data_IF_202343452413
#
_entry.id   IF_202343452413
#
_cell.length_a   1.000
_cell.length_b   1.000
_cell.length_c   1.000
_cell.angle_alpha   90.00
_cell.angle_beta   90.00
_cell.angle_gamma   90.00
#
_symmetry.space_group_name_H-M   'P 1'
#
loop_
_entity.id
_entity.type
_entity.pdbx_description
1 polymer ?
#
# COMPACT_ATOMS: atom_id res chain seq x y z
N UNK A 1 -0.42 -26.36 -18.70
CA UNK A 1 0.68 -25.05 -17.39
C UNK A 1 1.35 -24.70 -18.45
N UNK A 2 1.32 -23.54 -17.86
CA UNK A 2 1.92 -21.83 -18.69
C UNK A 2 3.04 -22.24 -19.51
N UNK A 3 4.09 -23.15 -19.05
CA UNK A 3 5.09 -23.89 -19.69
C UNK A 3 5.24 -24.78 -21.05
N UNK A 4 3.87 -24.81 -21.56
CA UNK A 4 3.91 -25.32 -23.21
C UNK A 4 4.27 -24.94 -24.11
N UNK A 5 4.93 -24.28 -24.40
CA UNK A 5 5.10 -23.62 -24.95
C UNK A 5 4.86 -21.57 -25.35
N UNK A 6 5.14 -20.69 -26.82
CA UNK A 6 4.88 -19.18 -26.67
C UNK A 6 3.50 -19.39 -26.86
N UNK A 7 2.79 -20.40 -27.24
CA UNK A 7 0.82 -19.67 -26.41
C UNK A 7 0.76 -20.08 -25.50
N UNK A 8 1.33 -20.29 -24.31
CA UNK A 8 1.05 -20.46 -23.49
C UNK A 8 1.65 -19.32 -21.97
N UNK A 9 1.20 -19.07 -20.92
CA UNK A 9 1.79 -17.97 -19.92
C UNK A 9 1.03 -18.48 -18.81
N UNK A 10 1.89 -17.61 -17.36
CA UNK A 10 0.97 -17.59 -15.96
C UNK A 10 0.85 -16.16 -15.56
N UNK A 11 0.33 -15.51 -14.74
CA UNK A 11 0.13 -14.65 -14.22
C UNK A 11 -0.60 -14.08 -12.97
N UNK A 12 -0.29 -13.15 -12.32
CA UNK A 12 -1.22 -12.82 -11.56
C UNK A 12 -1.62 -11.41 -11.50
N UNK A 13 -3.71 -10.79 -11.46
CA UNK A 13 -3.65 -9.88 -11.81
C UNK A 13 -5.00 -9.49 -10.51
N UNK A 14 -4.54 -7.94 -10.57
CA UNK A 14 -5.71 -7.04 -9.74
C UNK A 14 -6.81 -6.56 -10.45
N UNK A 15 -8.10 -6.27 -9.96
CA UNK A 15 -9.82 -5.55 -10.62
C UNK A 15 -9.31 -4.53 -10.56
N UNK A 16 -8.53 -4.26 -9.34
CA UNK A 16 -8.28 -2.53 -9.75
C UNK A 16 -6.70 -2.11 -9.37
N UNK A 17 -6.28 -1.48 -9.13
CA UNK A 17 -4.32 -0.99 -8.71
C UNK A 17 -4.40 -1.60 -7.08
N UNK A 18 -3.88 -2.26 -6.78
CA UNK A 18 -3.95 -2.45 -4.98
C UNK A 18 -2.50 -1.43 -4.43
N UNK A 19 -2.29 -0.35 -5.15
CA UNK A 19 -1.73 0.95 -4.44
C UNK A 19 -2.05 1.90 -4.44
N UNK A 20 -2.98 2.46 -5.46
CA UNK A 20 -3.35 3.47 -5.46
C UNK A 20 -4.63 3.32 -5.18
N UNK A 21 -5.90 2.22 -5.76
CA UNK A 21 -7.07 2.27 -5.96
C UNK A 21 -7.47 3.06 -7.06
N UNK A 22 -6.32 3.32 -8.28
CA UNK A 22 -7.63 3.53 -9.53
C UNK A 22 -8.16 1.91 -10.06
N UNK A 23 -9.47 2.69 -10.50
CA UNK A 23 -10.23 1.40 -11.47
C UNK A 23 -9.18 1.23 -12.63
N UNK A 24 -8.07 0.56 -12.59
CA UNK A 24 -7.55 0.17 -13.63
C UNK A 24 -7.42 -1.95 -13.38
N UNK A 25 -7.49 -2.15 -14.53
CA UNK A 25 -6.68 -3.49 -14.13
C UNK A 25 -5.22 -3.69 -14.10
N UNK A 26 -4.72 -4.34 -13.36
CA UNK A 26 -3.18 -4.32 -12.80
C UNK A 26 -2.33 -5.62 -13.00
N UNK A 27 -1.41 -6.10 -13.24
CA UNK A 27 -0.99 -7.25 -13.15
C UNK A 27 0.07 -7.41 -13.76
N UNK A 28 0.75 -9.02 -13.75
CA UNK A 28 1.86 -9.12 -14.61
C UNK A 28 1.65 -10.83 -14.78
N UNK A 29 2.52 -10.90 -15.89
CA UNK A 29 2.25 -12.31 -16.56
C UNK A 29 4.00 -12.75 -17.13
N UNK A 30 4.42 -14.00 -16.96
CA UNK A 30 5.30 -14.67 -17.60
C UNK A 30 4.90 -15.81 -19.01
N UNK A 31 5.77 -15.25 -20.23
CA UNK A 31 4.92 -16.32 -21.31
C UNK A 31 5.50 -17.46 -21.04
N UNK A 32 4.93 -18.87 -21.45
CA UNK A 32 6.26 -19.84 -21.83
C UNK A 32 6.98 -20.12 -20.05
N UNK A 33 6.35 -20.33 -19.05
CA UNK A 33 6.77 -19.69 -17.67
C UNK A 33 5.36 -20.31 -16.46
N UNK A 34 6.18 -21.25 -15.26
CA UNK A 34 5.22 -21.41 -14.22
C UNK A 34 4.80 -20.62 -13.25
N UNK A 35 3.74 -20.96 -12.52
CA UNK A 35 3.54 -19.71 -10.97
C UNK A 35 4.93 -19.45 -10.48
N UNK A 36 5.70 -20.35 -10.04
CA UNK A 36 6.98 -20.41 -9.41
C UNK A 36 7.61 -19.70 -10.24
N UNK A 37 8.01 -19.15 -11.33
CA UNK A 37 9.01 -18.70 -11.94
C UNK A 37 8.60 -17.09 -11.69
N UNK A 38 7.28 -16.89 -11.92
CA UNK A 38 6.82 -15.31 -11.00
C UNK A 38 7.20 -15.02 -9.84
N UNK A 39 6.83 -15.98 -8.91
CA UNK A 39 7.46 -15.38 -7.81
C UNK A 39 8.96 -16.01 -7.29
N UNK A 40 9.89 -16.37 -8.21
CA UNK A 40 10.93 -16.31 -7.97
C UNK A 40 12.02 -15.13 -8.01
N UNK A 41 11.31 -14.26 -9.09
CA UNK A 41 11.47 -13.24 -9.80
C UNK A 41 13.11 -13.48 -10.87
N UNK A 42 13.38 -14.78 -11.39
CA UNK A 42 14.35 -14.49 -12.21
C UNK A 42 14.16 -14.13 -13.46
N UNK A 43 13.08 -13.92 -13.88
CA UNK A 43 12.71 -13.67 -15.68
C UNK A 43 11.55 -11.84 -14.92
N UNK A 44 11.90 -11.13 -16.12
CA UNK A 44 11.01 -9.52 -15.62
C UNK A 44 9.88 -10.20 -15.86
N UNK A 45 8.84 -9.77 -15.32
CA UNK A 45 7.04 -9.99 -15.83
C UNK A 45 7.12 -9.12 -16.34
N UNK A 46 6.03 -9.21 -17.48
CA UNK A 46 5.87 -8.43 -18.07
C UNK A 46 3.80 -7.50 -17.71
N UNK A 47 3.84 -6.81 -18.24
CA UNK A 47 2.38 -5.54 -17.82
C UNK A 47 1.32 -6.87 -17.92
N UNK A 48 0.34 -6.89 -17.63
CA UNK A 48 -1.22 -7.54 -18.37
C UNK A 48 -1.66 -6.99 -19.48
N UNK A 49 -1.73 -5.45 -19.18
CA UNK A 49 -1.74 -4.30 -20.35
C UNK A 49 -0.88 -4.92 -21.99
N UNK A 50 0.11 -5.70 -21.74
CA UNK A 50 1.32 -6.00 -22.68
C UNK A 50 0.16 -7.32 -23.69
N UNK A 51 -0.24 -8.03 -22.95
CA UNK A 51 -0.86 -9.16 -23.10
C UNK A 51 -1.81 -9.13 -24.39
N UNK A 52 -2.30 -7.82 -24.58
CA UNK A 52 -3.14 -7.21 -25.75
C UNK A 52 -2.37 -7.85 -27.26
N UNK A 53 -1.25 -7.69 -27.23
CA UNK A 53 -0.50 -7.62 -28.27
C UNK A 53 -0.33 -9.12 -28.29
N UNK A 54 0.23 -9.69 -27.23
CA UNK A 54 0.72 -11.29 -27.74
C UNK A 54 -0.72 -12.38 -27.67
N UNK A 55 -1.83 -12.12 -26.80
CA UNK A 55 -2.66 -13.19 -26.64
C UNK A 55 -3.93 -11.90 -26.67
N UNK A 56 -4.13 -11.06 -27.56
CA UNK A 56 -5.50 -10.24 -27.68
C UNK A 56 -6.86 -10.95 -27.50
N UNK A 57 -7.23 -11.95 -28.13
CA UNK A 57 -8.50 -13.15 -27.53
C UNK A 57 -8.86 -13.29 -26.08
N UNK A 58 -7.70 -13.73 -25.65
CA UNK A 58 -7.23 -14.22 -24.17
C UNK A 58 -7.36 -13.01 -23.13
N UNK A 59 -6.63 -11.59 -23.69
CA UNK A 59 -6.47 -10.57 -22.76
C UNK A 59 -8.22 -10.21 -22.51
N UNK A 60 -8.98 -9.85 -23.59
CA UNK A 60 -10.53 -9.04 -23.22
C UNK A 60 -11.69 -10.59 -22.43
N UNK A 61 -10.70 -11.84 -23.10
CA UNK A 61 -12.06 -12.65 -21.96
C UNK A 61 -10.85 -12.66 -20.37
N UNK A 62 -10.09 -12.49 -20.53
CA UNK A 62 -9.29 -12.04 -18.73
C UNK A 62 -9.95 -10.98 -18.43
N UNK A 63 -9.86 -9.48 -19.08
CA UNK A 63 -10.37 -8.36 -18.58
C UNK A 63 -12.21 -8.64 -18.06
N UNK A 64 -12.85 -9.37 -19.32
CA UNK A 64 -14.11 -9.70 -18.58
C UNK A 64 -14.71 -10.50 -17.52
N UNK A 65 -13.43 -11.16 -17.26
CA UNK A 65 -13.31 -12.63 -16.26
C UNK A 65 -13.19 -11.55 -14.92
N UNK A 66 -12.17 -10.51 -15.03
CA UNK A 66 -11.94 -10.31 -13.77
C UNK A 66 -12.80 -8.71 -13.08
N UNK A 67 -13.68 -8.41 -14.65
CA UNK A 67 -14.75 -7.93 -13.96
C UNK A 67 -15.73 -8.23 -13.65
N UNK A 68 -16.08 -9.40 -13.71
CA UNK A 68 -17.71 -10.59 -13.21
C UNK A 68 -17.24 -10.88 -12.00
N UNK A 69 -16.18 -11.40 -12.14
CA UNK A 69 -15.68 -12.13 -10.66
C UNK A 69 -15.47 -10.44 -9.42
N UNK A 70 -15.39 -9.59 -9.78
CA UNK A 70 -15.36 -8.21 -9.14
C UNK A 70 -17.05 -7.91 -8.94
N UNK A 71 -17.74 -8.09 -9.91
CA UNK A 71 -19.10 -7.77 -9.39
C UNK A 71 -19.90 -9.00 -8.72
N UNK A 72 -19.30 -10.26 -8.93
CA UNK A 72 -19.77 -11.35 -8.27
C UNK A 72 -19.94 -11.31 -6.70
N UNK A 73 -18.01 -10.94 -6.23
CA UNK A 73 -17.63 -11.13 -4.96
C UNK A 73 -18.10 -9.30 -4.13
N UNK A 74 -18.48 -8.76 -5.23
CA UNK A 74 -18.31 -7.31 -4.91
C UNK A 74 -17.36 -6.60 -4.25
N UNK A 75 -15.81 -6.63 -4.66
CA UNK A 75 -14.92 -6.05 -3.85
C UNK A 75 -13.65 -6.69 -5.20
N UNK A 76 -12.61 -5.78 -4.72
CA UNK A 76 -11.51 -5.73 -5.76
C UNK A 76 -10.50 -6.93 -5.56
N UNK A 77 -10.60 -7.65 -6.73
CA UNK A 77 -10.30 -9.57 -6.88
C UNK A 77 -8.79 -9.40 -7.11
N UNK A 78 -8.15 -10.00 -6.08
CA UNK A 78 -6.36 -10.76 -6.89
C UNK A 78 -6.37 -12.06 -7.33
N UNK A 79 -6.10 -12.84 -8.50
CA UNK A 79 -6.55 -13.62 -9.47
C UNK A 79 -5.26 -13.84 -10.27
N UNK A 80 -5.77 -15.02 -9.98
CA UNK A 80 -3.64 -16.13 -10.34
C UNK A 80 -4.66 -16.95 -11.44
N UNK A 81 -3.98 -16.64 -12.59
CA UNK A 81 -4.29 -17.04 -13.71
C UNK A 81 -3.27 -18.19 -15.01
N UNK A 82 -3.33 -18.84 -15.81
CA UNK A 82 -2.41 -19.81 -16.43
C UNK A 82 -3.36 -19.61 -17.70
N UNK A 83 -2.59 -19.42 -19.13
CA UNK A 83 -2.75 -19.66 -20.65
C UNK A 83 -1.83 -21.15 -20.65
N UNK A 84 -2.95 -22.34 -20.72
CA UNK A 84 -1.87 -23.37 -21.52
C UNK A 84 -2.81 -23.63 -23.13
N UNK A 85 -1.99 -23.45 -24.18
CA UNK A 85 -1.93 -23.91 -25.53
C UNK A 85 -3.54 -22.89 -25.90
N UNK A 86 -3.50 -21.15 -25.42
CA UNK A 86 -4.22 -20.50 -26.16
C UNK A 86 -5.42 -20.46 -25.56
N UNK A 87 -6.12 -21.23 -24.52
CA UNK A 87 -6.58 -21.56 -23.22
C UNK A 87 -6.43 -20.93 -22.16
N UNK A 88 -7.49 -19.80 -21.46
CA UNK A 88 -7.63 -19.28 -20.16
C UNK A 88 -8.09 -20.23 -19.10
N UNK A 89 -7.30 -20.42 -18.07
CA UNK A 89 -7.70 -20.81 -16.46
C UNK A 89 -7.57 -20.46 -15.66
N UNK A 90 -8.58 -19.84 -14.82
CA UNK A 90 -8.46 -19.22 -13.56
C UNK A 90 -8.02 -19.92 -12.56
N UNK A 91 -7.04 -20.36 -11.76
CA UNK A 91 -6.68 -21.07 -10.70
C UNK A 91 -7.11 -20.11 -9.38
N UNK A 92 -7.17 -19.13 -9.13
CA UNK A 92 -7.29 -18.85 -7.43
C UNK A 92 -8.20 -16.82 -7.91
N UNK A 93 -9.22 -17.12 -7.05
CA UNK A 93 -9.38 -15.43 -7.04
C UNK A 93 -9.55 -15.17 -5.36
N UNK A 94 -9.16 -13.95 -4.81
CA UNK A 94 -9.40 -14.13 -3.86
C UNK A 94 -9.93 -12.43 -3.37
N UNK A 95 -10.13 -11.57 -2.83
CA UNK A 95 -10.15 -10.25 -2.28
C UNK A 95 -8.48 -9.84 -1.82
N UNK A 96 -8.65 -9.26 -2.74
CA UNK A 96 -7.24 -8.36 -2.74
C UNK A 96 -6.25 -7.83 -1.70
N UNK A 97 -5.22 -7.78 -1.62
CA UNK A 97 -4.29 -7.49 -0.38
C UNK A 97 -4.18 -5.43 -1.21
N UNK A 98 -3.93 -4.88 -0.46
CA UNK A 98 -4.24 -3.51 -1.27
C UNK A 98 -3.81 -2.47 0.10
N UNK A 99 -3.16 -1.29 -0.04
CA UNK A 99 -3.21 -0.15 0.63
C UNK A 99 -4.13 0.12 1.28
N UNK A 100 -4.22 1.16 2.64
CA UNK A 100 -5.25 1.74 3.33
C UNK A 100 -6.31 2.81 2.41
N UNK A 101 -4.92 3.70 1.47
CA UNK A 101 -5.57 4.56 0.93
C UNK A 101 -6.24 3.78 -0.67
N UNK A 102 -6.02 2.91 -0.96
CA UNK A 102 -6.42 1.71 -2.18
C UNK A 102 -8.08 1.30 -1.59
N UNK A 103 -8.08 1.25 -0.25
CA UNK A 103 -9.08 0.04 0.38
C UNK A 103 -10.01 1.49 0.39
N UNK A 104 -9.80 2.92 0.95
CA UNK A 104 -10.83 3.46 0.88
C UNK A 104 -11.10 4.51 -0.09
N UNK A 105 -10.29 4.39 -1.46
CA UNK A 105 -11.16 5.39 -2.70
C UNK A 105 -11.49 3.63 -3.60
N UNK A 106 -11.35 2.65 -3.64
CA UNK A 106 -12.23 1.20 -3.83
C UNK A 106 -13.37 1.34 -3.42
N UNK A 107 -13.61 1.06 -1.87
CA UNK A 107 -14.68 1.57 -1.37
C UNK A 107 -15.79 2.47 -1.96
N UNK A 108 -15.35 4.02 -1.71
CA UNK A 108 -15.91 4.92 -2.32
C UNK A 108 -16.11 4.88 -3.84
N UNK A 109 -15.22 4.06 -4.30
CA UNK A 109 -15.72 4.26 -5.90
C UNK A 109 -16.78 2.91 -6.57
N UNK A 110 -16.70 1.86 -5.45
CA UNK A 110 -18.16 1.04 -5.47
C UNK A 110 -19.23 1.31 -4.64
N UNK A 111 -19.17 2.05 -4.13
CA UNK A 111 -20.36 2.97 -3.33
C UNK A 111 -20.93 3.37 -4.80
N UNK A 112 -20.17 4.80 -5.81
CA UNK A 112 -20.62 5.46 -7.08
C UNK A 112 -21.25 4.77 -8.11
N UNK A 113 -20.62 3.36 -8.08
CA UNK A 113 -20.97 2.72 -8.81
C UNK A 113 -22.61 1.70 -8.48
N UNK A 114 -22.58 1.67 -7.37
CA UNK A 114 -23.93 1.36 -7.26
C UNK A 114 -23.65 -0.52 -6.66
N UNK A 115 -22.13 -0.91 -6.62
CA UNK A 115 -21.94 -1.64 -6.36
C UNK A 115 -21.86 -2.48 -5.12
N UNK A 116 -21.72 -1.86 -4.02
CA UNK A 116 -21.75 -1.94 -2.61
C UNK A 116 -22.74 -0.43 -2.05
N UNK A 117 -23.11 -1.12 -0.26
CA UNK A 117 -23.80 0.11 -0.08
C UNK A 117 -22.73 0.66 1.00
N UNK A 118 -23.01 2.13 1.42
CA UNK A 118 -21.98 3.28 1.94
C UNK A 118 -21.84 2.15 3.61
N UNK A 119 -22.87 1.41 4.34
CA UNK A 119 -23.09 0.41 5.40
C UNK A 119 -21.83 -0.38 4.87
N UNK A 120 -21.73 -1.16 3.43
CA UNK A 120 -21.02 -2.02 3.84
C UNK A 120 -19.26 -1.21 3.01
N UNK A 121 -19.20 -0.56 2.77
CA UNK A 121 -17.89 0.32 2.34
C UNK A 121 -17.12 0.34 3.73
N UNK A 122 -18.48 1.30 5.00
CA UNK A 122 -17.66 1.54 6.02
C UNK A 122 -17.04 0.27 7.24
N UNK A 123 -17.88 -1.49 6.70
CA UNK A 123 -17.57 -2.26 7.48
C UNK A 123 -16.02 -2.44 7.07
N UNK A 124 -15.75 -2.75 5.93
CA UNK A 124 -15.11 -3.40 5.29
C UNK A 124 -13.40 -2.61 5.23
N UNK A 125 -13.47 -1.31 5.76
CA UNK A 125 -12.36 -0.93 6.23
C UNK A 125 -12.09 -0.76 7.22
N UNK A 126 -10.53 -1.41 7.35
CA UNK A 126 -10.19 -1.55 9.09
C UNK A 126 -9.62 0.33 9.95
N UNK A 127 -10.47 0.44 10.75
CA UNK A 127 -10.33 2.12 10.83
C UNK A 127 -8.77 1.99 11.65
N UNK A 128 -8.25 0.55 12.36
CA UNK A 128 -6.40 1.20 12.42
C UNK A 128 -5.84 1.06 11.56
N UNK A 129 -6.16 0.83 9.96
CA UNK A 129 -5.43 0.97 9.15
C UNK A 129 -5.69 2.13 8.50
N UNK A 130 -6.36 2.97 8.34
CA UNK A 130 -7.14 4.35 8.17
C UNK A 130 -6.12 5.22 8.99
N UNK A 131 -6.17 4.72 10.16
CA UNK A 131 -6.00 6.13 10.85
C UNK A 131 -4.67 6.61 10.71
N UNK A 132 -3.64 5.15 10.18
CA UNK A 132 -2.58 5.45 9.84
C UNK A 132 -2.06 6.57 8.79
N UNK A 133 -3.36 6.93 7.76
CA UNK A 133 -3.30 7.72 6.30
C UNK A 133 -3.82 9.38 7.46
N UNK A 134 -3.46 9.34 8.64
CA UNK A 134 -3.63 10.69 9.38
C UNK A 134 -2.51 11.00 9.72
N UNK A 135 -1.40 10.36 9.58
CA UNK A 135 0.24 10.72 9.95
C UNK A 135 0.92 10.76 8.79
N UNK A 136 2.10 11.77 8.57
CA UNK A 136 2.77 11.62 8.03
C UNK A 136 3.43 10.33 7.83
N UNK A 137 4.46 10.16 6.24
CA UNK A 137 5.04 8.95 6.85
C UNK A 137 6.29 9.27 6.05
N UNK A 138 7.18 7.82 6.02
CA UNK A 138 8.66 8.08 5.32
C UNK A 138 7.90 7.46 4.06
N UNK A 139 8.44 7.78 2.85
CA UNK A 139 8.77 7.47 1.71
C UNK A 139 9.13 5.36 1.64
N UNK A 140 8.19 4.54 1.22
CA UNK A 140 8.74 3.19 1.68
C UNK A 140 9.56 3.32 0.21
N UNK A 141 10.38 3.91 -0.27
CA UNK A 141 11.65 3.84 -1.32
C UNK A 141 12.71 4.43 -0.94
N UNK A 142 12.54 5.81 0.06
CA UNK A 142 13.10 6.11 0.60
C UNK A 142 14.91 5.29 1.38
N UNK A 143 15.98 5.90 0.95
CA UNK A 143 17.17 5.16 1.24
C UNK A 143 17.38 5.22 3.14
N UNK A 144 16.96 4.62 4.27
CA UNK A 144 17.30 4.85 5.00
C UNK A 144 18.41 4.31 6.36
N UNK A 145 19.13 5.64 6.75
CA UNK A 145 20.41 5.09 7.67
C UNK A 145 19.43 4.90 9.25
N UNK A 146 19.55 3.91 9.70
CA UNK A 146 18.76 3.57 10.92
C UNK A 146 19.94 3.28 11.77
N UNK A 147 20.23 4.75 12.87
CA UNK A 147 21.12 4.99 13.46
C UNK A 147 20.65 4.23 15.17
N UNK A 148 19.52 4.04 15.85
CA UNK A 148 18.50 3.68 16.87
C UNK A 148 17.36 3.15 16.60
N UNK A 149 16.77 2.34 17.42
CA UNK A 149 15.50 2.09 17.53
C UNK A 149 14.90 2.23 19.04
N UNK A 150 13.32 2.79 19.37
CA UNK A 150 13.33 2.84 20.41
C UNK A 150 11.75 2.11 20.14
N UNK A 151 11.17 2.88 21.82
CA UNK A 151 9.58 2.67 21.72
C UNK A 151 8.42 3.62 20.63
N UNK A 152 7.76 2.59 20.24
CA UNK A 152 6.84 3.63 19.31
C UNK A 152 5.60 4.10 20.02
N UNK A 153 5.66 5.51 20.94
CA UNK A 153 5.09 6.02 22.06
C UNK A 153 3.68 6.60 21.33
N UNK A 154 4.33 7.11 20.18
CA UNK A 154 3.43 8.22 19.30
C UNK A 154 3.55 7.80 17.94
N UNK A 155 2.63 7.80 16.46
CA UNK A 155 2.72 7.53 15.17
C UNK A 155 3.05 8.77 14.34
N UNK A 156 4.09 8.61 13.25
CA UNK A 156 4.53 9.63 12.71
C UNK A 156 5.86 10.01 12.30
N UNK A 157 5.54 9.87 10.98
CA UNK A 157 7.01 10.28 10.36
C UNK A 157 7.50 11.82 11.12
N UNK A 158 8.52 12.46 11.60
CA UNK A 158 9.24 13.60 11.40
C UNK A 158 10.34 13.83 11.11
N UNK A 159 10.93 14.86 10.56
CA UNK A 159 12.52 15.15 10.46
C UNK A 159 12.10 16.69 10.64
N UNK A 160 13.76 16.77 11.03
CA UNK A 160 13.93 18.26 11.86
C UNK A 160 15.60 18.48 12.66
N UNK A 161 15.60 19.61 13.00
CA UNK A 161 16.79 19.74 13.92
C UNK A 161 16.92 19.36 15.44
N UNK A 162 18.05 18.59 15.77
CA UNK A 162 17.62 18.34 17.20
C UNK A 162 18.01 19.36 17.70
N UNK A 163 17.20 19.69 19.20
CA UNK A 163 17.11 20.66 20.32
C UNK A 163 17.21 20.08 21.25
N UNK A 164 18.10 20.37 22.05
CA UNK A 164 18.25 19.00 23.36
C UNK A 164 17.40 20.40 24.32
N UNK A 165 16.85 21.47 24.17
CA UNK A 165 16.52 22.09 25.37
C UNK A 165 14.97 22.62 25.02
N UNK A 166 14.01 22.81 26.12
CA UNK A 166 12.50 22.77 25.80
C UNK A 166 12.70 24.41 25.40
N UNK A 167 13.18 25.48 26.57
CA UNK A 167 13.09 27.06 26.05
C UNK A 167 13.45 27.23 24.95
N UNK A 168 14.24 26.60 24.09
CA UNK A 168 15.48 27.15 22.99
C UNK A 168 14.06 26.63 21.64
N UNK A 169 13.84 25.10 22.13
CA UNK A 169 12.40 24.76 20.82
C UNK A 169 11.42 25.85 20.72
N UNK A 170 11.01 26.13 21.79
CA UNK A 170 9.61 27.02 21.95
C UNK A 170 10.39 28.74 21.06
N UNK A 171 11.34 29.05 21.45
CA UNK A 171 11.87 30.26 20.84
C UNK A 171 11.99 29.89 19.52
N UNK A 172 12.48 28.53 19.30
CA UNK A 172 12.95 28.49 17.60
C UNK A 172 11.27 28.47 16.87
N UNK A 173 10.57 27.44 17.48
CA UNK A 173 8.68 27.73 16.72
C UNK A 173 8.64 29.19 17.03
N UNK A 174 8.33 30.17 17.54
CA UNK A 174 8.48 31.54 17.63
C UNK A 174 9.02 32.07 16.22
N UNK A 175 10.21 31.52 16.21
CA UNK A 175 10.65 32.61 15.16
C UNK A 175 10.19 31.82 13.50
N UNK A 176 9.75 30.64 13.47
CA UNK A 176 8.78 29.99 11.97
C UNK A 176 9.66 28.76 12.05
N UNK A 177 10.46 28.93 12.57
CA UNK A 177 11.23 27.31 12.94
C UNK A 177 10.15 25.93 12.72
N UNK A 178 9.56 25.28 11.96
CA UNK A 178 8.70 24.14 12.36
C UNK A 178 9.18 22.68 12.26
N UNK A 179 10.57 22.32 11.99
CA UNK A 179 11.16 21.35 11.85
C UNK A 179 12.21 21.00 12.98
N UNK A 180 11.79 21.17 14.29
CA UNK A 180 12.33 20.93 15.13
C UNK A 180 12.00 19.58 15.98
N UNK A 181 13.31 18.34 16.68
CA UNK A 181 13.08 17.45 16.91
C UNK A 181 13.44 18.10 18.32
N UNK A 182 12.52 17.46 19.85
CA UNK A 182 12.65 17.68 20.81
C UNK A 182 14.04 16.91 21.13
N UNK A 183 14.99 16.71 22.13
CA UNK A 183 15.90 15.64 22.43
C UNK A 183 15.74 15.62 23.92
N UNK A 184 15.66 14.68 24.48
CA UNK A 184 15.46 14.68 26.12
C UNK A 184 16.30 13.21 26.57
N UNK A 185 16.35 13.60 28.07
CA UNK A 185 16.66 11.61 28.45
C UNK A 185 15.55 11.53 28.70
N UNK A 186 14.72 12.58 29.10
CA UNK A 186 13.25 12.29 29.99
C UNK A 186 12.74 13.24 29.80
N UNK A 187 11.39 13.08 29.63
CA UNK A 187 10.11 14.42 29.57
C UNK A 187 9.54 14.84 30.85
N UNK A 188 9.70 15.94 31.28
CA UNK A 188 9.23 16.73 32.53
C UNK A 188 8.00 17.54 32.54
N UNK A 189 6.93 17.69 33.50
CA UNK A 189 6.13 18.53 33.32
C UNK A 189 6.43 20.00 33.18
N UNK A 190 7.97 20.31 33.42
CA UNK A 190 8.47 21.92 33.07
C UNK A 190 8.73 22.37 30.88
N UNK A 191 8.53 20.63 30.81
CA UNK A 191 9.10 20.74 29.52
C UNK A 191 8.20 21.01 28.48
N UNK A 192 7.00 21.00 29.04
CA UNK A 192 5.24 21.25 27.92
C UNK A 192 5.44 21.80 27.27
N UNK A 193 5.72 22.97 27.05
CA UNK A 193 5.75 24.30 26.25
C UNK A 193 7.16 23.97 24.92
N UNK A 194 8.10 23.33 24.95
CA UNK A 194 9.14 22.77 23.92
C UNK A 194 8.31 21.55 23.46
N UNK A 195 7.38 20.63 24.16
CA UNK A 195 6.54 19.60 23.67
C UNK A 195 5.56 19.51 22.57
N UNK A 196 5.09 20.83 22.86
CA UNK A 196 4.00 21.62 21.93
C UNK A 196 4.48 22.40 20.80
N UNK A 197 5.69 22.80 20.91
CA UNK A 197 6.76 23.64 19.65
C UNK A 197 7.18 22.91 18.92
N UNK A 198 7.29 21.40 19.22
CA UNK A 198 8.02 20.08 18.15
C UNK A 198 7.57 19.70 17.62
N UNK A 199 8.03 19.41 16.24
CA UNK A 199 7.15 18.36 14.97
C UNK A 199 7.07 16.78 15.60
N UNK A 200 8.89 16.78 16.73
CA UNK A 200 8.85 15.29 17.39
C UNK A 200 9.62 15.56 18.32
N UNK A 201 9.23 14.12 19.30
CA UNK A 201 10.28 13.82 20.32
C UNK A 201 10.71 13.07 20.72
N UNK A 202 12.13 12.82 20.73
CA UNK A 202 13.13 11.59 21.34
C UNK A 202 13.66 11.47 22.58
N UNK A 203 13.25 10.35 23.30
CA UNK A 203 13.55 10.36 24.87
C UNK A 203 14.81 8.86 25.02
N UNK A 204 15.57 9.47 25.58
CA UNK A 204 16.50 8.62 26.36
C UNK A 204 15.74 7.14 26.96
N UNK A 205 15.14 7.61 28.07
CA UNK A 205 14.24 6.73 28.80
C UNK A 205 13.16 7.07 28.42
N UNK A 206 11.66 6.02 29.01
CA UNK A 206 10.26 6.37 28.68
C UNK A 206 9.84 5.29 28.52
N UNK A 207 8.56 5.04 28.40
CA UNK A 207 7.54 3.92 28.23
C UNK A 207 6.53 4.59 27.60
N UNK A 208 5.45 3.47 26.91
CA UNK A 208 4.01 3.74 26.23
C UNK A 208 3.35 4.52 27.05
N UNK A 209 3.86 4.86 28.22
CA UNK A 209 2.48 5.28 29.31
C UNK A 209 3.03 6.38 29.90
#
# INVERSE_FOLDING_TARGET
FGNKGWDSATGVGFSRDPSTGENKKFGEYLSNAQGEDVVAGIRTPKMITEMKEEFPEIYDQLMETMENLEKHYRDMQDIEFTIENGQLFILQTRNGKRTPSAGVKIAVDMVKEGLITKEEALIRNDPKKISKLMFKSIDENAIVHVLARGINASPGAVSGRAIFDADTAEELANQGQDDIILVRPQTKPDDIHGLYAASGVLTQFGGKT
#
